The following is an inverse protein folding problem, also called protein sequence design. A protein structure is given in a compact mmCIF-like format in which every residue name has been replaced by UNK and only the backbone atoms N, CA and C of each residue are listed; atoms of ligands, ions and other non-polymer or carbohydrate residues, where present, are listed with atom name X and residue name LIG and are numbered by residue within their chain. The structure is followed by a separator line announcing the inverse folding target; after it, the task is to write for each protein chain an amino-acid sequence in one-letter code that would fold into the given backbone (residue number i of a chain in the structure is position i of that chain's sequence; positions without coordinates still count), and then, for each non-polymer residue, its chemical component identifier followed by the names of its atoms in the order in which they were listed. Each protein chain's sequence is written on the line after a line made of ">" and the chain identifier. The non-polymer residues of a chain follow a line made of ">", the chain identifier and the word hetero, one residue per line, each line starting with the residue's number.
data_IF_276866017824
#
_entry.id   IF_276866017824
#
_cell.length_a   1.000
_cell.length_b   1.000
_cell.length_c   1.000
_cell.angle_alpha   90.00
_cell.angle_beta   90.00
_cell.angle_gamma   90.00
#
_symmetry.space_group_name_H-M   'P 1'
#
loop_
_entity.id
_entity.type
_entity.pdbx_description
1 polymer ?
#
# COMPACT_ATOMS: atom_id res chain seq x y z
N UNK A 1 -20.51 22.40 3.11
CA UNK A 1 -19.66 21.10 2.81
C UNK A 1 -19.25 20.83 3.97
N UNK A 2 -19.34 19.05 4.40
CA UNK A 2 -18.95 18.66 5.87
C UNK A 2 -17.76 19.10 6.07
N UNK A 3 -17.57 19.34 6.77
CA UNK A 3 -16.79 19.87 7.46
C UNK A 3 -15.81 18.53 8.49
N UNK A 4 -14.96 17.86 7.77
CA UNK A 4 -14.48 16.72 7.94
C UNK A 4 -12.83 17.43 8.89
N UNK A 5 -13.00 18.01 9.81
CA UNK A 5 -11.67 18.94 10.10
C UNK A 5 -10.53 18.37 10.92
N UNK A 6 -11.15 16.66 11.85
CA UNK A 6 -10.24 16.14 12.51
C UNK A 6 -9.17 14.92 11.28
N UNK A 7 -10.50 14.24 11.03
CA UNK A 7 -10.10 13.92 9.25
C UNK A 7 -8.96 14.39 9.18
N UNK A 8 -9.13 15.58 7.91
CA UNK A 8 -8.44 16.73 6.88
C UNK A 8 -6.84 16.70 8.44
N UNK A 9 -6.66 17.07 9.80
CA UNK A 9 -5.60 17.28 10.81
C UNK A 9 -5.36 16.33 10.47
N UNK A 10 -5.44 15.14 11.01
CA UNK A 10 -5.12 14.05 11.20
C UNK A 10 -4.08 13.24 10.04
N UNK A 11 -4.34 13.67 8.42
CA UNK A 11 -3.78 13.04 7.13
C UNK A 11 -3.33 14.40 7.54
N UNK A 12 -3.06 14.97 7.52
CA UNK A 12 -1.78 16.42 7.48
C UNK A 12 -0.94 16.43 8.81
N UNK A 13 -1.07 15.32 9.53
CA UNK A 13 0.39 15.27 10.65
C UNK A 13 1.31 14.76 9.74
N UNK A 14 2.34 15.88 10.30
CA UNK A 14 3.81 15.79 9.46
C UNK A 14 5.09 14.21 9.77
N UNK A 15 4.75 14.11 11.45
CA UNK A 15 5.47 12.59 11.60
C UNK A 15 4.46 11.57 11.56
N UNK A 16 4.52 10.86 10.26
CA UNK A 16 3.63 9.79 10.00
C UNK A 16 4.49 8.59 10.90
N UNK A 17 4.83 8.38 11.79
CA UNK A 17 5.96 7.33 12.75
C UNK A 17 5.70 7.81 13.82
N UNK A 18 5.32 8.80 14.58
CA UNK A 18 5.31 9.42 15.71
C UNK A 18 4.09 10.00 16.11
N UNK A 19 4.04 8.31 17.52
CA UNK A 19 2.51 8.42 18.22
C UNK A 19 3.12 8.49 19.43
N UNK A 20 1.72 9.86 19.71
CA UNK A 20 1.93 10.25 21.52
C UNK A 20 -0.05 10.31 21.91
N UNK A 21 -0.13 10.73 22.49
CA UNK A 21 -1.63 10.97 23.03
C UNK A 21 -2.44 11.66 22.51
N UNK A 22 -1.86 13.20 21.30
CA UNK A 22 -2.47 13.70 21.06
C UNK A 22 -3.07 13.72 19.55
N UNK A 23 -1.78 12.46 19.11
CA UNK A 23 -2.02 11.95 17.49
C UNK A 23 -2.96 10.69 17.65
N UNK A 24 -3.06 10.16 19.00
CA UNK A 24 -4.21 8.94 19.42
C UNK A 24 -5.29 9.70 19.45
N UNK A 25 -5.72 10.91 20.27
CA UNK A 25 -7.05 11.60 20.80
C UNK A 25 -7.82 12.21 19.07
N UNK A 26 -6.82 12.58 18.13
CA UNK A 26 -7.21 12.97 16.64
C UNK A 26 -7.49 11.86 16.46
N UNK A 27 -6.62 10.57 15.88
CA UNK A 27 -7.22 9.61 15.73
C UNK A 27 -8.62 9.28 15.88
N UNK A 28 -9.10 9.04 17.53
CA UNK A 28 -10.33 8.74 17.71
C UNK A 28 -11.53 9.85 17.08
N UNK A 29 -11.33 11.04 17.44
CA UNK A 29 -11.79 12.07 16.56
C UNK A 29 -12.28 11.88 15.10
N UNK A 30 -11.29 11.73 14.58
CA UNK A 30 -11.14 11.59 12.81
C UNK A 30 -12.07 10.57 12.59
N UNK A 31 -12.09 8.93 13.32
CA UNK A 31 -12.88 7.43 13.30
C UNK A 31 -14.02 8.39 13.34
N UNK A 32 -14.91 9.48 14.93
CA UNK A 32 -16.02 9.62 15.17
C UNK A 32 -16.39 10.21 13.95
N UNK A 33 -15.78 11.64 13.56
CA UNK A 33 -16.24 12.37 12.47
C UNK A 33 -16.60 11.22 10.90
N UNK A 34 -15.58 10.22 10.65
CA UNK A 34 -15.76 9.96 9.58
C UNK A 34 -17.32 9.15 9.75
N UNK A 35 -17.17 8.27 10.51
CA UNK A 35 -18.46 7.27 11.15
C UNK A 35 -19.75 8.23 11.03
N UNK A 36 -19.91 9.50 11.63
CA UNK A 36 -20.97 10.29 11.78
C UNK A 36 -21.06 10.63 9.90
N UNK A 37 -20.20 10.87 9.11
CA UNK A 37 -20.35 11.60 8.01
C UNK A 37 -21.08 10.18 7.20
N UNK A 38 -20.85 9.20 7.20
CA UNK A 38 -21.33 7.85 6.19
C UNK A 38 -22.88 7.45 6.69
N UNK A 39 -22.88 7.52 8.04
CA UNK A 39 -23.98 7.84 8.67
C UNK A 39 -25.45 9.06 8.08
N UNK A 40 -24.48 10.05 7.66
CA UNK A 40 -25.64 10.48 7.01
C UNK A 40 -25.53 10.74 5.75
N UNK A 41 -24.14 10.05 5.11
CA UNK A 41 -24.04 10.58 3.55
C UNK A 41 -24.45 9.20 2.47
N UNK A 42 -23.98 8.26 3.35
CA UNK A 42 -24.12 6.87 2.51
C UNK A 42 -25.76 5.74 2.94
N UNK A 43 -26.50 5.78 2.12
CA UNK A 43 -27.76 4.96 1.99
C UNK A 43 -27.02 3.44 2.59
N UNK A 44 -28.17 2.96 4.26
CA UNK A 44 -27.71 1.79 4.75
C UNK A 44 -26.71 1.60 5.50
N UNK A 45 -26.21 2.60 5.32
CA UNK A 45 -24.23 1.90 5.98
C UNK A 45 -25.22 2.55 8.14
N UNK A 46 -26.08 3.34 8.53
CA UNK A 46 -26.83 3.43 9.65
C UNK A 46 -27.51 2.11 10.20
N UNK A 47 -28.33 1.57 9.03
CA UNK A 47 -28.52 0.04 9.63
C UNK A 47 -27.57 -0.88 9.74
N UNK A 48 -26.64 -0.53 8.77
CA UNK A 48 -25.67 -1.55 9.21
C UNK A 48 -24.84 -1.58 10.70
N UNK A 49 -24.48 -0.74 10.59
CA UNK A 49 -24.15 0.16 12.20
C UNK A 49 -24.51 -0.69 13.65
N UNK A 50 -26.85 -0.27 13.10
CA UNK A 50 -27.74 -0.63 14.30
C UNK A 50 -27.34 -2.29 14.65
N UNK A 51 -27.45 -3.44 13.48
CA UNK A 51 -26.79 -4.64 12.98
C UNK A 51 -26.15 -5.03 13.74
N UNK A 52 -24.96 -4.50 13.94
CA UNK A 52 -23.77 -4.69 15.31
C UNK A 52 -23.79 -4.31 16.27
N UNK A 53 -25.09 -3.74 16.69
CA UNK A 53 -25.07 -2.93 18.31
C UNK A 53 -24.31 -1.63 18.06
N UNK A 54 -23.69 -0.90 17.23
CA UNK A 54 -23.05 0.34 17.08
C UNK A 54 -23.70 0.86 16.96
N UNK A 55 -23.57 2.29 17.89
CA UNK A 55 -24.42 3.74 17.56
C UNK A 55 -24.01 4.54 16.83
N UNK A 56 -24.89 5.36 16.20
CA UNK A 56 -24.37 6.63 14.86
C UNK A 56 -23.71 7.24 14.84
N UNK A 57 -23.17 7.47 16.27
CA UNK A 57 -21.99 8.45 16.69
C UNK A 57 -20.80 7.31 17.04
N UNK A 58 -20.95 6.68 17.14
CA UNK A 58 -20.04 5.60 17.57
C UNK A 58 -19.53 5.18 19.36
N UNK A 59 -20.18 6.14 19.97
CA UNK A 59 -19.95 6.61 21.23
C UNK A 59 -19.52 5.32 22.24
N UNK A 60 -19.82 4.39 22.00
CA UNK A 60 -19.83 2.78 22.66
C UNK A 60 -18.36 1.95 22.67
N UNK A 61 -18.00 2.82 21.25
CA UNK A 61 -16.69 2.00 20.85
C UNK A 61 -15.76 2.36 21.65
N UNK A 62 -15.04 1.08 22.40
CA UNK A 62 -13.54 1.19 23.17
C UNK A 62 -12.90 0.75 22.82
N UNK A 63 -12.80 0.39 21.48
CA UNK A 63 -11.38 0.12 20.70
C UNK A 63 -11.96 0.30 19.12
N UNK A 64 -11.63 0.81 18.12
CA UNK A 64 -12.01 1.03 16.92
C UNK A 64 -11.80 -0.64 16.16
N UNK A 65 -11.10 -2.34 16.89
CA UNK A 65 -11.15 -2.92 16.45
C UNK A 65 -12.55 -3.73 16.52
N UNK A 66 -13.98 -3.34 17.08
CA UNK A 66 -14.79 -3.13 17.47
C UNK A 66 -15.84 -2.84 16.05
N UNK A 67 -15.71 -1.79 15.40
CA UNK A 67 -16.05 -1.67 14.06
C UNK A 67 -16.30 -2.47 13.45
N UNK A 68 -17.38 -3.09 12.78
CA UNK A 68 -17.66 -4.01 11.86
C UNK A 68 -16.45 -3.80 10.59
N UNK A 69 -15.62 -5.12 10.04
CA UNK A 69 -15.25 -4.75 9.32
C UNK A 69 -15.93 -4.92 7.62
N UNK A 70 -15.58 -4.79 6.67
CA UNK A 70 -15.46 -4.82 5.15
C UNK A 70 -14.49 -5.91 4.83
N UNK A 71 -15.08 -7.04 4.75
CA UNK A 71 -13.70 -7.86 3.65
C UNK A 71 -13.32 -7.13 2.09
N UNK A 72 -12.38 -7.23 2.62
CA UNK A 72 -11.31 -6.42 1.04
C UNK A 72 -11.80 -7.23 -0.46
N UNK A 73 -12.39 -8.65 -0.59
CA UNK A 73 -13.00 -9.88 -1.52
C UNK A 73 -14.78 -9.00 -1.78
N UNK A 74 -15.31 -8.17 -0.75
CA UNK A 74 -16.65 -7.73 -1.11
C UNK A 74 -16.19 -6.53 -2.10
N UNK A 75 -15.16 -6.21 -2.48
CA UNK A 75 -15.04 -4.71 -3.53
C UNK A 75 -14.76 -5.44 -4.60
N UNK A 76 -14.38 -6.78 -4.79
CA UNK A 76 -14.07 -7.80 -5.93
C UNK A 76 -15.67 -7.79 -6.43
N UNK A 77 -16.81 -7.67 -5.91
CA UNK A 77 -18.44 -8.00 -6.35
C UNK A 77 -19.02 -7.28 -6.57
N UNK A 78 -18.72 -5.99 -5.56
CA UNK A 78 -19.97 -4.61 -5.46
C UNK A 78 -18.87 -3.63 -5.75
N UNK A 79 -19.31 -2.34 -6.43
CA UNK A 79 -19.10 -1.61 -6.55
C UNK A 79 -19.41 -0.67 -4.99
N UNK A 80 -18.35 -0.21 -4.74
CA UNK A 80 -18.72 0.70 -3.41
C UNK A 80 -19.95 2.04 -3.46
N UNK A 81 -21.42 1.56 -2.53
CA UNK A 81 -22.48 2.72 -2.48
C UNK A 81 -21.72 3.54 -2.08
N UNK A 82 -21.16 4.89 -2.18
CA UNK A 82 -21.16 6.03 -1.64
C UNK A 82 -21.22 6.97 -3.10
N UNK A 83 -21.43 8.30 -2.16
CA UNK A 83 -21.16 9.81 -2.73
C UNK A 83 -19.59 9.93 -3.73
N UNK A 84 -19.72 9.22 -5.09
CA UNK A 84 -18.50 9.40 -5.92
C UNK A 84 -19.26 10.60 -6.99
N UNK A 85 -19.05 11.69 -6.81
CA UNK A 85 -19.77 12.65 -7.99
C UNK A 85 -19.01 12.06 -9.10
N UNK A 86 -19.23 12.75 -10.70
CA UNK A 86 -19.09 12.37 -11.69
C UNK A 86 -17.25 12.69 -11.78
N UNK A 87 -16.66 12.89 -11.07
CA UNK A 87 -15.28 12.93 -11.22
C UNK A 87 -14.53 12.06 -10.41
N UNK A 88 -14.90 11.06 -9.82
CA UNK A 88 -14.48 10.18 -8.95
C UNK A 88 -13.10 9.61 -9.89
N UNK A 89 -12.42 9.12 -9.65
CA UNK A 89 -11.11 7.96 -9.73
C UNK A 89 -11.40 7.08 -9.51
N UNK A 90 -11.73 6.31 -10.34
CA UNK A 90 -11.78 4.29 -9.93
C UNK A 90 -10.53 3.74 -10.32
N UNK A 91 -9.56 3.01 -9.14
CA UNK A 91 -8.70 2.26 -9.10
C UNK A 91 -9.26 0.90 -8.69
N UNK A 92 -8.55 -0.10 -9.70
CA UNK A 92 -8.52 -1.25 -9.74
C UNK A 92 -7.42 -2.06 -9.09
N UNK A 93 -7.51 -3.27 -8.48
CA UNK A 93 -6.51 -3.89 -7.98
C UNK A 93 -5.90 -4.84 -9.44
N UNK A 94 -4.77 -4.82 -9.11
CA UNK A 94 -3.86 -5.99 -9.88
C UNK A 94 -4.01 -7.18 -10.58
N UNK A 95 -5.25 -7.61 -9.41
CA UNK A 95 -5.87 -9.24 -9.34
C UNK A 95 -5.13 -10.09 -10.62
N UNK A 96 -4.18 -11.10 -9.87
CA UNK A 96 -4.30 -12.18 -10.72
C UNK A 96 -5.13 -13.48 -10.89
N UNK A 97 -6.14 -13.43 -9.76
CA UNK A 97 -7.12 -14.18 -10.00
C UNK A 97 -8.47 -14.00 -10.95
N UNK A 98 -8.19 -13.24 -11.67
CA UNK A 98 -9.52 -12.97 -12.43
C UNK A 98 -10.37 -11.68 -11.97
N UNK A 99 -10.74 -11.95 -11.19
CA UNK A 99 -11.62 -10.78 -10.43
C UNK A 99 -10.52 -9.34 -9.93
N UNK A 100 -11.08 -8.40 -10.21
CA UNK A 100 -10.34 -6.88 -9.58
C UNK A 100 -10.93 -6.35 -8.72
N UNK A 101 -10.62 -6.23 -7.28
CA UNK A 101 -11.49 -5.26 -6.37
C UNK A 101 -11.83 -3.57 -7.13
N UNK A 102 -12.70 -3.11 -7.16
CA UNK A 102 -12.47 -2.17 -7.41
C UNK A 102 -13.29 -0.51 -6.55
N UNK A 103 -12.46 0.15 -6.70
CA UNK A 103 -12.93 0.96 -5.71
C UNK A 103 -12.65 3.04 -6.47
N UNK A 104 -13.85 3.58 -6.13
CA UNK A 104 -14.27 4.76 -6.26
C UNK A 104 -13.31 5.45 -5.28
N UNK A 105 -12.38 6.75 -5.90
CA UNK A 105 -11.96 7.65 -4.95
C UNK A 105 -12.37 9.18 -5.20
N UNK A 106 -12.99 10.14 -4.18
CA UNK A 106 -12.92 11.17 -4.69
C UNK A 106 -11.88 11.79 -4.58
N UNK A 107 -11.84 13.38 -4.87
CA UNK A 107 -10.82 14.30 -4.96
C UNK A 107 -10.13 14.62 -3.42
N UNK A 108 -10.83 14.08 -2.57
CA UNK A 108 -10.47 14.58 -1.47
C UNK A 108 -9.71 13.33 -0.89
N UNK A 109 -10.61 12.06 -1.01
CA UNK A 109 -9.59 10.64 -0.30
C UNK A 109 -8.50 11.07 -0.98
N UNK A 110 -8.11 11.28 -2.55
CA UNK A 110 -7.20 10.85 -3.19
C UNK A 110 -6.05 11.55 -2.90
N UNK A 111 -6.30 13.00 -2.84
CA UNK A 111 -5.41 14.24 -2.07
C UNK A 111 -4.97 13.68 -0.54
N UNK A 112 -5.62 13.27 0.01
CA UNK A 112 -5.43 12.82 1.38
C UNK A 112 -3.94 11.33 1.17
N UNK A 113 -4.77 10.38 0.45
CA UNK A 113 -3.41 9.38 0.33
C UNK A 113 -2.32 9.70 -0.07
N UNK A 114 -2.22 11.00 -1.28
CA UNK A 114 -1.49 11.53 -1.83
C UNK A 114 -0.37 12.44 -0.64
N UNK A 115 -0.86 12.55 0.30
CA UNK A 115 -0.18 13.32 1.14
C UNK A 115 0.03 12.79 1.91
N UNK A 116 -0.32 11.53 2.49
CA UNK A 116 0.32 10.48 3.31
C UNK A 116 1.72 9.94 2.43
N UNK A 117 1.76 9.77 1.58
CA UNK A 117 2.85 9.25 0.80
C UNK A 117 3.92 10.15 0.93
N UNK A 118 3.66 11.56 0.57
CA UNK A 118 4.77 12.22 0.80
C UNK A 118 5.27 12.44 1.85
N UNK A 119 4.73 12.44 3.10
CA UNK A 119 4.66 12.54 4.38
C UNK A 119 5.85 11.54 4.47
N UNK A 120 5.77 10.31 4.11
CA UNK A 120 6.22 9.29 4.09
C UNK A 120 7.82 9.24 3.85
N UNK A 121 7.70 9.43 2.09
CA UNK A 121 8.93 10.14 2.12
C UNK A 121 9.71 11.05 1.81
N UNK A 122 9.12 11.81 2.72
CA UNK A 122 9.97 13.12 3.67
C UNK A 122 10.68 12.71 4.70
N UNK A 123 10.01 11.38 5.60
CA UNK A 123 10.48 10.50 6.44
C UNK A 123 11.75 10.19 6.38
N UNK A 124 11.44 9.66 5.27
CA UNK A 124 13.13 8.63 5.21
C UNK A 124 13.94 9.64 4.33
N UNK A 125 13.36 10.79 3.77
CA UNK A 125 14.35 11.46 3.13
C UNK A 125 14.30 11.28 1.52
N UNK A 126 13.63 10.81 1.11
CA UNK A 126 13.27 10.67 -0.53
C UNK A 126 12.86 11.67 -1.34
N UNK A 127 12.24 12.57 -0.72
CA UNK A 127 11.79 13.90 -1.09
C UNK A 127 12.89 14.67 -1.67
N UNK A 128 13.45 14.75 -2.65
CA UNK A 128 14.54 15.29 -2.86
C UNK A 128 14.30 16.64 -4.31
N UNK A 129 13.59 17.42 -3.89
CA UNK A 129 12.80 18.45 -5.25
C UNK A 129 13.99 19.40 -6.01
N UNK A 130 15.59 19.24 -5.40
CA UNK A 130 16.29 19.69 -5.92
C UNK A 130 17.60 18.86 -6.47
N UNK A 131 17.31 17.63 -6.37
CA UNK A 131 18.60 16.62 -6.84
C UNK A 131 18.17 16.00 -8.06
N UNK A 132 17.84 15.52 -9.04
CA UNK A 132 18.10 14.81 -10.47
C UNK A 132 18.06 13.30 -10.11
N UNK A 133 17.22 12.79 -10.84
CA UNK A 133 17.25 10.98 -10.25
C UNK A 133 16.94 10.43 -11.67
N UNK A 134 17.91 9.28 -11.86
CA UNK A 134 17.20 8.36 -13.13
C UNK A 134 16.33 7.56 -12.42
N UNK A 135 15.28 7.08 -13.32
CA UNK A 135 14.44 6.17 -12.91
C UNK A 135 14.54 4.62 -13.85
N UNK A 136 14.31 4.06 -13.01
CA UNK A 136 14.15 2.52 -13.60
C UNK A 136 12.91 2.36 -13.00
N UNK A 137 11.97 2.09 -14.32
CA UNK A 137 10.33 1.73 -13.94
C UNK A 137 10.16 -0.01 -13.96
N UNK A 138 9.86 -0.72 -13.31
CA UNK A 138 9.86 -1.94 -13.79
C UNK A 138 8.33 -2.39 -13.55
N UNK A 139 7.67 -1.84 -14.48
CA UNK A 139 6.00 -1.70 -14.83
C UNK A 139 5.71 -1.56 -16.36
N UNK A 140 4.83 -1.12 -16.55
CA UNK A 140 4.35 -1.13 -17.61
C UNK A 140 4.58 0.74 -18.00
N UNK A 141 5.11 0.76 -19.70
CA UNK A 141 5.35 1.92 -20.22
C UNK A 141 4.08 2.55 -20.58
N UNK A 142 3.70 3.90 -20.44
CA UNK A 142 2.14 4.49 -20.98
C UNK A 142 1.92 4.05 -21.85
N UNK A 143 0.81 3.51 -22.61
CA UNK A 143 0.51 3.86 -24.04
C UNK A 143 -0.73 5.37 -23.22
N UNK A 144 -0.90 5.74 -24.57
CA UNK A 144 -1.33 7.43 -24.42
C UNK A 144 -2.60 7.18 -23.46
N UNK A 145 -3.04 6.49 -22.76
CA UNK A 145 -4.27 6.50 -21.72
C UNK A 145 -3.91 5.36 -20.42
N UNK A 146 -4.08 6.29 -19.14
CA UNK A 146 -3.39 5.46 -18.37
C UNK A 146 -4.76 5.16 -17.38
N UNK A 147 -4.97 3.86 -17.68
CA UNK A 147 -6.00 2.73 -17.11
C UNK A 147 -5.74 2.34 -15.69
N UNK A 148 -4.19 1.63 -15.37
CA UNK A 148 -3.99 1.01 -14.43
C UNK A 148 -3.57 2.00 -13.17
N UNK A 149 -4.12 1.30 -12.06
CA UNK A 149 -3.92 1.92 -10.82
C UNK A 149 -2.31 1.62 -10.55
N UNK A 150 -1.52 1.18 -11.85
CA UNK A 150 0.12 0.51 -10.83
C UNK A 150 0.56 2.26 -11.55
N UNK A 151 -0.09 2.41 -13.47
CA UNK A 151 0.88 3.74 -13.75
C UNK A 151 0.58 4.42 -13.10
N UNK A 152 -0.78 4.85 -12.47
CA UNK A 152 -0.95 6.25 -11.77
C UNK A 152 0.14 6.08 -10.22
N UNK A 153 0.04 4.95 -9.69
CA UNK A 153 1.33 4.80 -8.92
C UNK A 153 2.84 5.90 -8.95
N UNK A 154 3.37 4.50 -10.16
CA UNK A 154 4.34 5.07 -10.93
C UNK A 154 4.40 6.91 -11.34
N UNK A 155 3.46 7.17 -11.87
CA UNK A 155 3.33 8.84 -12.02
C UNK A 155 3.95 9.21 -10.88
N UNK A 156 2.68 9.05 -9.63
CA UNK A 156 2.81 9.69 -8.41
C UNK A 156 4.34 9.59 -7.48
N UNK A 157 5.16 8.64 -8.01
CA UNK A 157 5.95 8.44 -7.54
C UNK A 157 7.53 8.99 -8.07
N UNK A 158 7.28 9.20 -9.38
CA UNK A 158 7.93 9.82 -9.92
C UNK A 158 7.96 11.63 -9.01
N UNK A 159 7.37 12.03 -9.08
CA UNK A 159 7.30 13.63 -8.05
C UNK A 159 7.98 14.17 -6.91
N UNK A 160 8.70 12.99 -6.51
CA UNK A 160 9.38 13.31 -5.59
C UNK A 160 10.96 13.92 -5.84
N UNK A 161 11.30 13.34 -6.93
CA UNK A 161 12.89 13.96 -7.36
C UNK A 161 12.59 14.44 -8.90
N UNK A 162 13.10 15.56 -9.25
CA UNK A 162 13.26 15.67 -10.85
C UNK A 162 13.93 14.45 -11.72
N UNK A 163 12.60 13.71 -12.68
CA UNK A 163 13.20 12.84 -13.65
C UNK A 163 14.49 13.40 -14.42
N UNK A 164 15.52 13.28 -14.92
CA UNK A 164 16.63 13.01 -15.00
C UNK A 164 16.18 12.33 -16.75
N UNK A 165 15.79 11.08 -16.33
CA UNK A 165 15.54 9.75 -17.50
C UNK A 165 14.79 8.80 -16.67
N UNK A 166 13.75 8.33 -17.31
CA UNK A 166 13.02 7.53 -16.77
C UNK A 166 13.31 5.88 -17.88
N UNK A 167 12.89 5.22 -17.30
CA UNK A 167 13.07 3.89 -18.34
C UNK A 167 12.40 2.88 -17.66
N UNK A 168 11.35 2.37 -18.71
CA UNK A 168 10.22 1.24 -18.19
C UNK A 168 11.17 0.07 -18.82
N UNK A 169 10.29 -1.11 -18.22
CA UNK A 169 11.15 -2.79 -17.99
C UNK A 169 9.95 -3.28 -18.65
N UNK A 170 8.80 -2.89 -19.19
CA UNK A 170 7.88 -3.36 -20.06
C UNK A 170 7.26 -2.27 -20.76
N UNK A 171 7.85 -2.61 -22.11
CA UNK A 171 8.03 -1.13 -23.14
C UNK A 171 6.74 -1.95 -23.78
N UNK A 172 6.28 -0.50 -24.45
CA UNK A 172 5.36 -0.48 -25.53
C UNK A 172 5.23 -0.62 -26.25
N UNK A 173 4.87 -2.01 -27.02
CA UNK A 173 4.95 -2.04 -28.85
C UNK A 173 4.02 -2.18 -29.66
N UNK A 174 3.14 -1.42 -29.32
CA UNK A 174 1.82 -0.46 -30.45
C UNK A 174 0.64 -1.27 -30.14
N UNK A 175 1.02 -2.78 -29.90
CA UNK A 175 -0.20 -3.97 -29.71
C UNK A 175 -0.21 -4.45 -28.12
N UNK A 176 1.07 -3.87 -27.15
CA UNK A 176 0.58 -4.80 -26.22
C UNK A 176 2.26 -4.48 -25.40
N UNK A 177 2.98 -5.08 -24.43
CA UNK A 177 3.99 -4.80 -24.02
C UNK A 177 5.07 -5.96 -23.49
N UNK A 178 6.25 -5.37 -24.04
CA UNK A 178 7.41 -6.33 -23.89
C UNK A 178 8.25 -6.23 -22.71
N UNK A 179 8.74 -7.16 -22.53
CA UNK A 179 9.75 -6.91 -21.51
C UNK A 179 11.28 -6.67 -21.84
N UNK A 180 11.77 -6.02 -21.76
CA UNK A 180 12.97 -5.55 -22.27
C UNK A 180 14.40 -5.56 -21.38
N UNK A 181 14.53 -7.10 -20.39
CA UNK A 181 15.93 -6.93 -19.63
C UNK A 181 17.22 -6.27 -20.18
N UNK A 182 17.39 -6.53 -22.02
CA UNK A 182 18.55 -5.87 -22.47
C UNK A 182 18.48 -4.20 -22.43
N UNK A 183 17.50 -4.09 -22.56
CA UNK A 183 17.18 -2.48 -22.48
C UNK A 183 17.44 -1.40 -21.13
N UNK A 184 17.23 -2.19 -20.40
CA UNK A 184 16.97 -2.43 -18.74
C UNK A 184 19.06 -2.25 -18.18
N UNK A 185 19.37 -3.51 -18.65
CA UNK A 185 20.92 -3.94 -17.96
C UNK A 185 21.67 -2.74 -18.70
N UNK A 186 21.41 -2.02 -19.82
CA UNK A 186 21.99 -0.82 -20.65
C UNK A 186 22.47 0.61 -20.17
N UNK A 187 20.53 0.55 -19.84
CA UNK A 187 20.63 1.89 -19.03
C UNK A 187 20.88 1.65 -17.67
N UNK A 188 21.07 0.59 -16.74
CA UNK A 188 21.84 0.67 -15.69
C UNK A 188 23.32 0.68 -15.43
N UNK A 189 23.81 0.59 -16.54
CA UNK A 189 25.38 0.69 -17.11
C UNK A 189 25.14 2.10 -17.27
N UNK A 190 24.48 2.65 -18.20
CA UNK A 190 24.76 4.15 -18.35
C UNK A 190 24.58 4.90 -16.95
N UNK A 191 23.51 4.69 -16.42
CA UNK A 191 23.14 5.47 -15.19
C UNK A 191 24.42 5.08 -13.73
N UNK A 192 25.16 4.20 -13.98
CA UNK A 192 26.53 4.10 -12.95
C UNK A 192 27.42 5.13 -13.48
N UNK A 193 27.83 5.02 -14.67
CA UNK A 193 28.28 5.91 -15.43
C UNK A 193 28.17 7.03 -15.50
N UNK A 194 27.00 7.90 -15.61
CA UNK A 194 26.62 9.08 -15.05
C UNK A 194 26.62 9.45 -13.59
N UNK A 195 26.60 8.53 -12.22
CA UNK A 195 26.66 8.63 -11.52
C UNK A 195 26.01 9.50 -10.46
N UNK A 196 24.48 10.05 -10.96
CA UNK A 196 23.36 10.43 -10.32
C UNK A 196 22.46 9.05 -9.70
N UNK A 197 21.36 9.59 -8.61
CA UNK A 197 20.41 9.04 -7.94
C UNK A 197 19.99 7.96 -8.66
N UNK A 198 19.76 6.84 -8.71
CA UNK A 198 18.78 5.97 -9.51
C UNK A 198 17.72 5.28 -8.56
N UNK A 199 16.38 5.74 -8.89
CA UNK A 199 15.15 5.37 -7.59
C UNK A 199 14.54 4.11 -8.79
N UNK A 200 14.71 2.49 -8.74
CA UNK A 200 14.36 1.77 -8.76
C UNK A 200 12.87 1.53 -8.52
N UNK A 201 12.22 1.85 -9.26
CA UNK A 201 10.55 1.40 -8.80
C UNK A 201 9.31 0.12 -9.13
N UNK A 202 8.63 -0.47 -8.93
CA UNK A 202 7.67 -1.20 -9.45
C UNK A 202 7.85 -2.93 -8.98
N UNK A 203 7.82 -4.21 -9.67
CA UNK A 203 7.46 -5.39 -9.49
C UNK A 203 9.26 -5.93 -9.24
N UNK A 204 8.86 -6.24 -7.83
CA UNK A 204 10.63 -7.23 -7.29
C UNK A 204 10.56 -8.75 -8.18
N UNK A 205 9.50 -9.36 -8.89
CA UNK A 205 10.17 -10.10 -10.09
C UNK A 205 10.76 -9.96 -11.01
N UNK A 206 10.51 -8.38 -11.55
CA UNK A 206 11.14 -8.12 -13.02
C UNK A 206 12.77 -7.54 -12.92
N UNK A 207 12.70 -7.22 -11.44
CA UNK A 207 13.96 -6.89 -10.74
C UNK A 207 15.18 -8.18 -10.84
N UNK A 208 14.18 -9.12 -10.30
CA UNK A 208 15.07 -10.66 -9.64
C UNK A 208 16.03 -10.78 -11.29
N UNK A 209 14.85 -11.33 -12.26
CA UNK A 209 15.02 -11.64 -13.65
C UNK A 209 16.43 -10.76 -14.08
N UNK A 210 16.12 -9.68 -14.27
CA UNK A 210 17.32 -8.43 -14.24
C UNK A 210 18.67 -8.87 -13.89
N UNK A 211 18.55 -8.79 -12.40
CA UNK A 211 19.83 -9.67 -11.83
C UNK A 211 20.46 -10.98 -12.14
N UNK A 212 19.11 -11.67 -12.22
CA UNK A 212 19.91 -13.30 -12.99
C UNK A 212 20.08 -13.16 -14.53
N UNK A 213 19.94 -12.03 -15.32
CA UNK A 213 20.47 -12.27 -16.81
C UNK A 213 21.92 -11.60 -16.61
N UNK A 214 22.07 -10.18 -15.88
CA UNK A 214 22.97 -9.66 -15.47
C UNK A 214 24.24 -10.93 -14.89
N UNK A 215 23.88 -11.25 -14.35
CA UNK A 215 24.62 -12.66 -13.96
C UNK A 215 24.94 -13.94 -14.77
N UNK A 216 23.83 -14.41 -15.23
CA UNK A 216 24.56 -15.59 -16.92
C UNK A 216 25.19 -14.90 -17.91
N UNK A 217 25.31 -13.73 -18.00
CA UNK A 217 25.71 -12.72 -19.14
C UNK A 217 27.18 -12.46 -18.18
N UNK A 218 27.34 -12.59 -17.18
CA UNK A 218 28.83 -12.68 -16.23
C UNK A 218 29.18 -10.95 -16.35
N UNK A 219 28.35 -10.28 -16.53
CA UNK A 219 28.83 -8.78 -15.93
C UNK A 219 29.23 -8.86 -14.49
N UNK A 220 30.19 -7.48 -14.86
CA UNK A 220 30.93 -7.15 -13.45
C UNK A 220 29.97 -6.21 -12.68
N UNK A 221 29.88 -6.41 -11.18
CA UNK A 221 28.83 -5.55 -10.60
C UNK A 221 29.28 -3.70 -10.64
N UNK A 222 27.48 -3.29 -10.95
CA UNK A 222 27.51 -1.82 -10.93
C UNK A 222 27.59 -1.54 -10.14
N UNK A 223 28.26 0.09 -9.79
CA UNK A 223 28.08 1.07 -8.61
C UNK A 223 27.35 2.17 -9.01
N UNK A 224 26.23 1.69 -8.47
CA UNK A 224 24.88 3.24 -8.39
C UNK A 224 25.49 4.29 -7.50
N UNK A 225 25.20 5.40 -7.53
CA UNK A 225 25.18 6.30 -6.38
C UNK A 225 25.03 6.18 -5.30
N UNK A 226 25.32 5.76 -4.04
CA UNK A 226 24.74 5.68 -2.74
C UNK A 226 23.26 5.65 -2.19
N UNK A 227 22.88 6.90 -2.56
CA UNK A 227 22.01 7.71 -2.38
C UNK A 227 20.73 7.13 -3.58
N UNK A 228 20.87 6.15 -4.16
CA UNK A 228 19.91 5.30 -5.12
C UNK A 228 19.04 4.13 -4.15
N UNK A 229 18.05 4.53 -4.34
CA UNK A 229 16.43 3.83 -3.87
C UNK A 229 15.73 2.08 -4.90
N UNK A 230 16.02 1.59 -4.22
CA UNK A 230 15.03 -0.19 -4.66
C UNK A 230 13.63 0.40 -3.83
N UNK A 231 12.65 0.65 -4.41
CA UNK A 231 11.23 0.52 -3.30
C UNK A 231 10.26 -0.37 -4.76
N UNK A 232 10.03 -1.62 -3.96
CA UNK A 232 8.96 -2.03 -4.47
C UNK A 232 7.65 -2.38 -3.55
N UNK A 233 6.83 -3.25 -4.96
CA UNK A 233 5.29 -2.89 -4.53
C UNK A 233 4.49 -4.16 -4.99
N UNK A 234 3.47 -4.74 -4.60
CA UNK A 234 2.52 -5.24 -5.52
C UNK A 234 3.03 -6.69 -5.20
N UNK A 235 4.12 -7.35 -4.86
CA UNK A 235 4.53 -8.54 -4.62
C UNK A 235 4.83 -9.17 -6.16
N UNK A 236 5.48 -10.93 -6.13
CA UNK A 236 5.95 -11.32 -7.56
C UNK A 236 4.71 -11.88 -8.34
N UNK A 237 3.02 -11.10 -8.34
CA UNK A 237 2.37 -11.15 -9.17
C UNK A 237 2.13 -12.50 -9.93
N UNK A 238 2.31 -12.75 -10.84
CA UNK A 238 2.05 -14.57 -11.76
C UNK A 238 3.51 -15.11 -11.56
N UNK A 239 4.37 -14.49 -10.85
CA UNK A 239 5.87 -15.56 -10.39
C UNK A 239 5.75 -15.56 -8.98
N UNK A 240 4.80 -15.53 -8.59
CA UNK A 240 4.75 -16.33 -6.60
C UNK A 240 5.42 -17.83 -6.64
N UNK A 241 5.58 -18.37 -7.34
CA UNK A 241 6.31 -19.68 -7.87
C UNK A 241 7.74 -19.43 -7.58
N UNK A 242 8.40 -18.88 -7.84
CA UNK A 242 9.91 -18.36 -8.25
C UNK A 242 10.13 -16.93 -6.93
N UNK A 243 9.12 -16.77 -6.06
CA UNK A 243 9.70 -15.79 -5.45
C UNK A 243 10.51 -16.75 -4.16
N UNK A 244 11.74 -15.98 -4.06
CA UNK A 244 12.61 -15.43 -2.99
C UNK A 244 12.61 -14.63 -1.79
N UNK A 245 12.81 -15.66 -0.73
CA UNK A 245 13.40 -14.40 0.58
C UNK A 245 13.92 -12.79 0.37
N UNK A 246 13.48 -12.35 0.97
CA UNK A 246 13.75 -10.81 0.61
C UNK A 246 14.95 -10.19 1.33
N UNK A 247 15.46 -11.20 2.20
CA UNK A 247 16.96 -11.06 2.58
C UNK A 247 17.70 -11.00 1.32
N UNK A 248 17.79 -12.29 1.02
CA UNK A 248 18.02 -13.12 -0.06
C UNK A 248 18.26 -11.83 -1.57
N UNK A 249 17.09 -11.16 -2.03
CA UNK A 249 17.16 -10.39 -2.92
C UNK A 249 17.75 -9.08 -2.45
N UNK A 250 17.79 -8.57 -1.61
CA UNK A 250 18.21 -7.21 -0.93
C UNK A 250 19.52 -7.63 -1.20
N UNK A 251 20.20 -8.51 -0.62
CA UNK A 251 21.88 -9.10 -0.87
C UNK A 251 22.18 -9.07 -2.21
N UNK A 252 21.41 -9.56 -3.00
CA UNK A 252 22.29 -9.40 -4.52
C UNK A 252 22.01 -8.15 -5.24
N UNK A 253 20.95 -6.83 -4.89
CA UNK A 253 21.09 -5.64 -5.13
C UNK A 253 21.96 -5.24 -4.66
N UNK A 254 22.19 -5.69 -3.19
CA UNK A 254 23.67 -4.56 -2.81
C UNK A 254 24.91 -5.52 -3.64
N UNK A 255 24.99 -6.38 -3.82
CA UNK A 255 26.10 -7.44 -4.53
C UNK A 255 26.11 -6.49 -5.80
N UNK A 256 25.41 -6.77 -6.57
CA UNK A 256 25.32 -6.60 -8.17
C UNK A 256 25.14 -5.09 -8.38
N UNK A 257 24.14 -3.84 -7.55
CA UNK A 257 24.31 -2.91 -8.13
C UNK A 257 24.54 -1.88 -7.08
N UNK A 258 25.35 -2.37 -6.06
CA UNK A 258 25.92 -1.19 -5.07
C UNK A 258 24.69 -0.36 -4.33
N UNK A 259 23.35 -0.99 -3.92
CA UNK A 259 22.66 0.05 -3.52
C UNK A 259 22.55 -0.64 -1.78
N UNK A 260 22.59 0.38 -1.03
CA UNK A 260 22.95 -0.09 0.40
C UNK A 260 21.32 -0.76 0.82
N UNK A 261 21.84 -1.93 1.81
CA UNK A 261 20.52 -3.02 1.98
C UNK A 261 19.18 -1.63 2.66
N UNK A 262 19.59 -1.18 3.06
CA UNK A 262 18.94 0.22 4.04
C UNK A 262 18.22 0.61 3.01
N UNK A 263 18.74 0.50 1.65
CA UNK A 263 17.75 1.54 0.58
C UNK A 263 17.30 0.72 -0.33
N UNK A 264 16.81 -0.74 -0.10
CA UNK A 264 16.14 -1.71 -0.92
C UNK A 264 15.19 -1.47 0.38
N UNK A 265 13.81 -1.12 -0.45
CA UNK A 265 12.07 -1.39 0.88
C UNK A 265 11.03 -2.33 -0.32
N UNK A 266 9.82 -2.78 0.36
CA UNK A 266 8.79 -2.95 0.23
C UNK A 266 7.91 -1.58 0.54
N UNK A 267 6.90 -1.50 0.06
CA UNK A 267 5.44 -1.40 0.09
C UNK A 267 4.48 -2.08 -0.24
N UNK A 268 3.36 -2.03 0.95
CA UNK A 268 2.34 -3.21 1.29
C UNK A 268 0.98 -1.79 0.59
N UNK A 269 0.36 -1.82 -0.07
CA UNK A 269 -1.23 -0.69 -0.20
C UNK A 269 -2.11 -2.10 -0.64
N UNK A 270 -3.23 -1.19 -0.32
CA UNK A 270 -4.20 -1.87 -1.92
C UNK A 270 -5.40 -0.98 -2.01
N UNK A 271 -5.96 -1.16 -2.88
CA UNK A 271 -6.86 -0.36 -3.22
C UNK A 271 -8.61 -0.28 -2.64
N UNK A 272 -8.56 -0.95 -1.69
CA UNK A 272 -10.02 -1.27 -0.64
C UNK A 272 -9.43 -0.48 0.53
N UNK A 273 -8.13 0.06 0.61
CA UNK A 273 -7.47 0.68 1.95
C UNK A 273 -6.43 1.89 1.70
N UNK A 274 -5.90 1.55 0.71
CA UNK A 274 -5.20 2.79 0.26
C UNK A 274 -4.26 3.85 0.97
N UNK A 275 -3.82 3.21 2.56
CA UNK A 275 -2.97 3.72 3.41
C UNK A 275 -1.44 3.03 2.81
N UNK A 276 -0.48 3.77 2.51
CA UNK A 276 0.65 3.09 2.23
C UNK A 276 1.30 2.88 3.53
N UNK A 277 1.86 1.52 3.72
CA UNK A 277 2.91 0.48 4.78
C UNK A 277 4.03 0.41 3.87
N UNK A 278 5.03 1.92 4.30
CA UNK A 278 6.42 0.98 3.71
C UNK A 278 7.57 1.18 4.74
N UNK A 279 8.05 0.02 4.06
CA UNK A 279 9.00 -0.75 5.44
C UNK A 279 10.03 0.20 5.86
N UNK A 280 10.87 0.29 6.81
CA UNK A 280 12.09 0.99 7.26
C UNK A 280 13.27 0.17 7.22
N UNK A 281 13.97 0.61 7.90
CA UNK A 281 15.47 0.01 7.72
C UNK A 281 15.35 -1.25 8.24
N UNK A 282 14.85 -1.82 8.65
CA UNK A 282 15.15 -3.31 9.32
C UNK A 282 13.61 -4.02 8.44
N UNK A 283 13.22 -3.44 7.37
CA UNK A 283 12.36 -4.36 6.43
C UNK A 283 11.20 -4.40 7.44
N UNK A 284 10.57 -4.10 8.16
CA UNK A 284 9.32 -3.97 9.08
C UNK A 284 8.13 -2.76 8.10
N UNK A 285 6.97 -3.56 8.23
CA UNK A 285 6.00 -2.16 8.17
C UNK A 285 5.27 -1.74 9.33
N UNK A 286 6.12 -0.52 9.58
CA UNK A 286 5.53 0.32 10.23
C UNK A 286 3.95 1.12 10.56
N UNK A 287 2.96 0.99 11.21
CA UNK A 287 1.60 1.22 10.70
C UNK A 287 1.92 3.11 11.13
N UNK A 288 1.38 3.65 10.02
CA UNK A 288 1.68 5.51 10.08
C UNK A 288 0.56 5.55 11.11
N UNK A 289 0.56 6.95 12.05
CA UNK A 289 -0.64 7.37 12.33
C UNK A 289 -2.05 7.80 11.89
N UNK A 290 -1.87 7.64 10.86
CA UNK A 290 -2.89 7.70 10.06
C UNK A 290 -4.01 6.42 9.81
N UNK A 291 -3.47 5.38 10.74
CA UNK A 291 -4.15 4.27 10.39
C UNK A 291 -3.95 3.19 11.79
N UNK A 292 -5.19 1.93 12.06
CA UNK A 292 -4.47 1.16 12.80
C UNK A 292 -4.96 -0.17 12.55
N UNK A 293 -4.29 -0.72 13.14
CA UNK A 293 -4.26 -1.97 12.55
C UNK A 293 -4.59 -3.32 13.79
N UNK A 294 -5.23 -4.74 12.99
CA UNK A 294 -5.84 -5.76 14.19
C UNK A 294 -4.95 -6.65 13.45
N UNK A 295 -4.69 -7.85 14.45
CA UNK A 295 -5.22 -9.42 13.28
C UNK A 295 -6.10 -9.87 13.97
N UNK A 296 -6.95 -10.49 12.99
CA UNK A 296 -8.08 -11.10 13.43
C UNK A 296 -7.90 -12.82 13.17
N UNK A 297 -9.05 -13.66 14.18
CA UNK A 297 -8.80 -15.13 13.86
C UNK A 297 -9.38 -15.55 12.31
N UNK A 298 -8.91 -16.55 12.12
CA UNK A 298 -9.23 -16.72 10.55
C UNK A 298 -10.81 -17.29 10.61
N UNK A 299 -11.32 -18.58 11.32
CA UNK A 299 -12.88 -18.51 11.63
C UNK A 299 -13.25 -18.31 12.35
N UNK A 300 -12.99 -17.25 13.54
CA UNK A 300 -14.10 -16.13 14.38
C UNK A 300 -13.98 -15.25 13.81
N UNK A 301 -12.85 -14.46 13.63
CA UNK A 301 -12.99 -13.01 13.39
C UNK A 301 -12.71 -12.23 14.54
N UNK A 302 -12.39 -13.16 15.68
CA UNK A 302 -11.90 -12.46 16.79
C UNK A 302 -10.41 -11.61 16.81
N UNK A 303 -10.32 -10.43 17.90
CA UNK A 303 -8.96 -10.34 17.29
C UNK A 303 -7.99 -10.98 18.40
N UNK A 304 -6.42 -10.79 18.10
CA UNK A 304 -5.73 -11.69 18.41
C UNK A 304 -4.90 -10.97 18.91
N UNK A 305 -4.02 -11.32 19.79
CA UNK A 305 -2.78 -10.69 20.53
C UNK A 305 -1.52 -10.64 19.63
N UNK A 306 -0.80 -9.77 19.84
CA UNK A 306 0.63 -9.27 19.32
C UNK A 306 0.81 -11.01 18.97
N UNK A 307 1.91 -10.76 17.91
CA UNK A 307 2.55 -12.24 17.32
C UNK A 307 1.77 -13.42 16.65
N UNK A 308 0.57 -13.32 17.13
CA UNK A 308 -0.16 -14.38 16.40
C UNK A 308 -0.91 -14.07 14.70
N UNK A 309 -0.68 -15.08 14.43
CA UNK A 309 -1.13 -15.08 12.76
C UNK A 309 -2.41 -14.98 12.72
N UNK A 310 -2.90 -14.49 11.71
CA UNK A 310 -4.17 -14.12 11.32
C UNK A 310 -4.36 -13.30 10.35
N UNK A 311 -5.95 -12.91 9.73
CA UNK A 311 -6.12 -12.01 8.88
C UNK A 311 -6.04 -10.26 9.51
N UNK A 312 -4.54 -9.83 8.40
CA UNK A 312 -4.65 -8.49 8.59
C UNK A 312 -5.72 -7.71 8.68
N UNK A 313 -6.53 -6.71 9.67
CA UNK A 313 -7.93 -5.87 9.61
C UNK A 313 -7.15 -3.85 9.33
N UNK A 314 -7.36 -3.57 8.73
CA UNK A 314 -6.72 -1.98 8.71
C UNK A 314 -7.80 -1.02 9.07
N UNK A 315 -7.98 0.02 9.82
CA UNK A 315 -8.78 1.11 10.30
C UNK A 315 -8.47 2.17 9.64
N UNK A 316 -9.05 3.29 9.25
CA UNK A 316 -8.57 4.33 8.57
C UNK A 316 -9.80 5.24 8.50
N UNK A 317 -9.75 6.86 9.04
CA UNK A 317 -11.08 7.74 8.70
C UNK A 317 -10.85 8.53 7.46
N UNK A 318 -10.15 8.50 6.29
CA UNK A 318 -9.77 9.51 5.46
C UNK A 318 -10.71 9.36 4.10
N UNK A 319 -10.79 7.91 4.02
CA UNK A 319 -12.15 7.94 2.69
C UNK A 319 -13.10 8.05 2.88
N UNK A 320 -13.81 9.04 2.23
CA UNK A 320 -14.93 9.94 1.94
C UNK A 320 -15.80 9.41 0.93
N UNK A 321 -15.23 8.88 -0.17
CA UNK A 321 -16.38 8.00 -1.23
C UNK A 321 -16.66 6.89 -0.58
N UNK A 322 -16.72 5.71 -0.17
CA UNK A 322 -17.50 5.06 0.48
C UNK A 322 -17.11 4.66 1.61
N UNK A 323 -17.42 3.74 2.86
CA UNK A 323 -17.21 3.46 4.12
C UNK A 323 -15.94 2.39 4.42
N UNK A 324 -14.97 2.32 3.60
CA UNK A 324 -14.42 1.61 3.81
C UNK A 324 -13.37 1.89 4.54
N UNK A 325 -13.60 2.76 6.12
CA UNK A 325 -12.55 2.83 6.99
C UNK A 325 -12.50 1.63 7.98
N UNK A 326 -12.86 0.72 7.85
CA UNK A 326 -12.38 -0.89 8.63
C UNK A 326 -12.73 -1.99 7.78
N UNK A 327 -11.35 -2.41 7.15
CA UNK A 327 -11.14 -3.31 6.30
C UNK A 327 -10.55 -4.99 6.63
N UNK A 328 -11.05 -5.31 6.50
CA UNK A 328 -9.98 -6.96 6.53
C UNK A 328 -9.54 -7.62 5.07
N UNK A 329 -8.23 -7.42 4.69
CA UNK A 329 -7.76 -7.77 4.10
C UNK A 329 -7.45 -9.56 4.21
N UNK A 330 -7.24 -10.18 2.80
CA UNK A 330 -7.19 -11.20 2.89
C UNK A 330 -6.00 -12.29 2.93
N UNK A 331 -4.93 -10.84 3.10
CA UNK A 331 -3.30 -11.41 4.08
C UNK A 331 -3.31 -11.79 5.02
N UNK A 332 -2.58 -12.42 5.23
CA UNK A 332 -2.22 -13.23 6.78
C UNK A 332 -1.01 -12.85 7.15
N UNK A 333 -1.08 -12.39 8.89
CA UNK A 333 0.05 -11.15 8.84
C UNK A 333 0.24 -11.61 10.35
N UNK A 334 1.53 -11.34 11.59
CA UNK A 334 1.59 -10.48 12.57
C UNK A 334 1.39 -9.24 12.57
N UNK A 335 1.01 -9.12 14.47
CA UNK A 335 1.83 -7.56 14.82
C UNK A 335 2.54 -7.91 15.79
N UNK A 336 3.41 -6.50 15.57
CA UNK A 336 4.32 -6.75 16.26
C UNK A 336 4.28 -5.01 17.19
N UNK A 337 4.90 -5.43 18.47
CA UNK A 337 5.17 -3.83 19.15
C UNK A 337 6.31 -3.45 19.03
N UNK A 338 6.72 -2.18 18.78
CA UNK A 338 7.21 -0.76 18.12
C UNK A 338 9.04 -1.19 18.12
N UNK A 339 8.70 -1.76 19.73
CA UNK A 339 10.28 -1.76 20.36
C UNK A 339 11.05 -3.10 20.29
N UNK A 340 9.94 -3.91 19.30
CA UNK A 340 10.29 -5.33 18.91
C UNK A 340 11.09 -4.72 17.55
N UNK A 341 11.45 -3.79 16.69
CA UNK A 341 12.05 -3.43 15.71
C UNK A 341 13.23 -3.25 15.45
N UNK A 342 13.57 -2.01 16.69
CA UNK A 342 14.69 -1.58 17.28
C UNK A 342 15.36 -0.83 15.99
N UNK A 343 14.52 -0.18 14.92
CA UNK A 343 14.74 0.64 14.17
C UNK A 343 14.72 2.45 14.57
N UNK A 344 14.34 2.37 16.11
CA UNK A 344 13.80 3.94 15.96
C UNK A 344 12.52 4.40 15.87
N UNK A 345 11.56 3.61 15.45
CA UNK A 345 10.38 4.01 14.43
C UNK A 345 9.20 3.33 15.80
N UNK A 346 8.35 4.62 16.53
CA UNK A 346 7.67 4.00 17.89
C UNK A 346 6.21 3.73 17.66
N UNK A 347 5.86 3.49 16.04
CA UNK A 347 4.27 2.71 16.38
C UNK A 347 4.69 1.38 15.90
N UNK A 348 3.40 0.56 15.88
CA UNK A 348 3.82 -0.54 15.98
C UNK A 348 4.05 -1.30 14.55
N UNK A 349 4.08 -2.33 14.51
CA UNK A 349 4.63 -3.04 12.75
C UNK A 349 4.14 -4.64 12.75
N UNK A 350 4.28 -4.63 11.51
CA UNK A 350 3.79 -5.92 11.07
C UNK A 350 4.42 -6.67 9.93
N UNK A 351 4.02 -7.75 10.02
CA UNK A 351 5.09 -9.06 8.83
C UNK A 351 3.60 -9.41 8.18
N UNK A 352 3.79 -9.74 6.46
CA UNK A 352 3.09 -10.37 6.09
C UNK A 352 3.65 -11.42 5.91
N UNK A 353 2.61 -12.54 5.92
CA UNK A 353 2.83 -14.27 6.03
C UNK A 353 2.18 -14.72 4.69
N UNK A 354 1.85 -14.29 3.63
CA UNK A 354 1.64 -14.65 2.65
C UNK A 354 -0.17 -14.61 1.85
N UNK A 355 -0.57 -15.23 1.21
CA UNK A 355 -2.27 -15.44 1.43
C UNK A 355 -3.40 -16.13 1.94
N UNK A 356 -3.90 -16.19 2.45
CA UNK A 356 -4.88 -17.23 2.82
C UNK A 356 -5.45 -17.77 1.54
N UNK A 357 -5.23 -18.71 1.27
CA UNK A 357 -6.13 -20.33 0.41
C UNK A 357 -7.39 -19.80 0.13
N UNK A 358 -7.86 -19.35 -1.50
CA UNK A 358 -8.83 -19.49 -1.84
C UNK A 358 -10.25 -20.20 -1.30
N UNK A 359 -10.11 -21.40 -0.84
CA UNK A 359 -10.87 -22.08 0.17
C UNK A 359 -11.27 -21.25 1.33
N UNK A 360 -10.50 -20.60 2.17
CA UNK A 360 -10.79 -20.35 3.75
C UNK A 360 -11.23 -18.84 3.55
N UNK A 361 -10.41 -18.02 3.01
CA UNK A 361 -10.98 -16.69 2.29
C UNK A 361 -12.97 -16.66 1.92
N UNK A 362 -13.29 -17.30 1.12
CA UNK A 362 -14.42 -17.92 0.54
C UNK A 362 -15.18 -17.94 1.76
N UNK A 363 -15.26 -18.84 2.83
CA UNK A 363 -16.29 -19.68 3.63
C UNK A 363 -16.33 -17.94 4.65
N UNK A 364 -15.43 -17.16 4.90
CA UNK A 364 -15.61 -15.79 5.88
C UNK A 364 -16.14 -14.99 5.11
N UNK A 365 -15.67 -14.35 3.92
CA UNK A 365 -16.67 -13.83 2.87
C UNK A 365 -17.78 -13.65 2.45
N UNK A 366 -18.18 -15.19 2.55
CA UNK A 366 -19.74 -15.87 2.25
C UNK A 366 -20.60 -15.68 3.54
N UNK A 367 -20.10 -15.94 4.72
CA UNK A 367 -20.61 -15.54 5.81
C UNK A 367 -20.61 -13.95 6.05
N UNK A 368 -19.93 -13.38 5.89
CA UNK A 368 -19.69 -11.95 5.84
C UNK A 368 -20.69 -11.34 5.13
N UNK A 369 -20.93 -11.64 3.14
CA UNK A 369 -21.76 -11.10 2.93
C UNK A 369 -23.48 -11.58 2.95
N UNK A 370 -23.64 -12.92 3.46
CA UNK A 370 -25.20 -13.24 4.25
C UNK A 370 -25.04 -12.70 5.22
N UNK A 371 -24.22 -12.29 6.47
CA UNK A 371 -24.53 -11.21 7.42
C UNK A 371 -25.18 -9.73 6.65
N UNK A 372 -24.71 -8.72 5.50
CA UNK A 372 -25.01 -7.73 4.64
C UNK A 372 -26.00 -7.65 4.15
N UNK A 373 -26.52 -8.87 3.34
CA UNK A 373 -27.54 -9.15 2.74
C UNK A 373 -29.07 -9.55 3.60
N UNK A 374 -29.00 -9.85 4.46
CA UNK A 374 -29.97 -9.85 5.47
C UNK A 374 -31.17 -10.70 5.16
N UNK A 375 -30.95 -11.59 5.61
CA UNK A 375 -32.18 -12.70 5.64
C UNK A 375 -32.65 -12.68 7.29
#
# INVERSE_FOLDING_TARGET
>A
MDTLSCVDALCALDSPYHEDSDSQRLFDEAMREIVAFHVMNTPGYRQWLARHNIPADAANIDSWSQLPPIFADYFKQNLPIGRSGEDALELTSSGTSGQKSRMRYDARSIGAAQGMVARIFRHYGWETPDAPCNYLLLSYEPADIITLGTSFTDQFLCKYAPVKRAVYALRHTGSGHEFDPFGVIRALQEFAEEGLPVRILGFPAFMWFILERMREMQLPPLQLHHQSLAFFGGGWKTHADREIPKSAFYARLTQQLGIPDSRCRDGYGSVEHCVPYIECAHHHFHIPVYSRAWIRDTASLAVKDYGQRGFIQFVSPYITSCPAHSVVMSDLAQLHRAEECGCGVTTDWFELLGRASHSKARSCALAASELIKGN
#
